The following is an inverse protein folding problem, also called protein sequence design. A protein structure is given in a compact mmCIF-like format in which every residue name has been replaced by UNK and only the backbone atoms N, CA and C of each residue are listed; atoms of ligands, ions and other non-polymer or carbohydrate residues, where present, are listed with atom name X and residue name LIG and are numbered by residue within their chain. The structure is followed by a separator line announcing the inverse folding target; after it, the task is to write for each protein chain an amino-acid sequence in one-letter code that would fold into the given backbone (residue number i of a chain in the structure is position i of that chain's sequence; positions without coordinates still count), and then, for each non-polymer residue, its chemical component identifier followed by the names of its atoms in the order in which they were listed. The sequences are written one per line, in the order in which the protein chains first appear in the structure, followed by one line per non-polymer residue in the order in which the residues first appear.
data_IF_428001499145
#
_entry.id   IF_428001499145
#
_cell.length_a   1.000
_cell.length_b   1.000
_cell.length_c   1.000
_cell.angle_alpha   90.00
_cell.angle_beta   90.00
_cell.angle_gamma   90.00
#
_symmetry.space_group_name_H-M   'P 1'
#
loop_
_entity.id
_entity.type
_entity.pdbx_description
1 polymer ?
#
# COMPACT_ATOMS: atom_id res chain seq x y z
N UNK A 1 11.48 -16.93 -58.38
CA UNK A 1 11.49 -16.76 -57.04
C UNK A 1 12.09 -18.30 -56.35
N UNK A 2 13.53 -18.07 -55.97
CA UNK A 2 13.82 -19.01 -55.42
C UNK A 2 13.31 -19.76 -54.00
N UNK A 3 13.60 -21.40 -54.27
CA UNK A 3 12.48 -22.44 -52.78
C UNK A 3 13.64 -22.19 -51.67
N UNK A 4 14.19 -21.53 -51.70
CA UNK A 4 15.50 -20.94 -51.02
C UNK A 4 15.16 -19.62 -50.26
N UNK A 5 14.27 -18.63 -51.28
CA UNK A 5 13.97 -17.64 -50.66
C UNK A 5 12.93 -17.82 -49.79
N UNK A 6 11.92 -18.58 -50.11
CA UNK A 6 10.26 -19.01 -50.10
C UNK A 6 10.56 -19.55 -48.00
N UNK A 7 11.58 -20.38 -48.17
CA UNK A 7 12.11 -21.09 -46.82
C UNK A 7 12.35 -19.83 -46.22
N UNK A 8 13.53 -19.05 -46.23
CA UNK A 8 14.05 -17.55 -45.72
C UNK A 8 12.52 -16.88 -44.87
N UNK A 9 11.93 -16.71 -46.29
CA UNK A 9 11.10 -15.79 -45.82
C UNK A 9 9.91 -16.37 -44.61
N UNK A 10 9.45 -17.71 -44.74
CA UNK A 10 8.58 -18.22 -43.85
C UNK A 10 8.95 -18.14 -42.54
N UNK A 11 10.42 -18.85 -42.54
CA UNK A 11 11.57 -18.53 -41.32
C UNK A 11 11.27 -17.04 -40.33
N UNK A 12 11.07 -16.23 -40.85
CA UNK A 12 11.08 -14.95 -40.41
C UNK A 12 9.65 -14.25 -39.87
N UNK A 13 8.76 -14.62 -40.83
CA UNK A 13 6.95 -14.87 -40.03
C UNK A 13 7.19 -15.56 -39.11
N UNK A 14 7.69 -16.59 -38.92
CA UNK A 14 7.74 -17.16 -38.12
C UNK A 14 8.03 -16.77 -36.66
N UNK A 15 9.47 -16.45 -36.84
CA UNK A 15 10.39 -16.03 -35.82
C UNK A 15 9.38 -14.55 -35.08
N UNK A 16 9.01 -13.65 -35.92
CA UNK A 16 8.38 -12.44 -35.72
C UNK A 16 7.35 -12.59 -35.10
N UNK A 17 6.31 -13.53 -35.02
CA UNK A 17 5.13 -13.84 -34.71
C UNK A 17 5.46 -14.86 -33.47
N UNK A 18 6.56 -15.53 -33.19
CA UNK A 18 6.84 -15.74 -31.73
C UNK A 18 7.29 -15.14 -31.04
N UNK A 19 7.80 -13.86 -31.86
CA UNK A 19 8.50 -12.90 -30.50
C UNK A 19 7.22 -11.95 -30.32
N UNK A 20 6.49 -11.54 -31.13
CA UNK A 20 5.09 -10.88 -30.89
C UNK A 20 4.25 -11.87 -30.14
N UNK A 21 3.81 -12.91 -29.85
CA UNK A 21 3.55 -13.99 -29.25
C UNK A 21 4.04 -13.73 -27.70
N UNK A 22 5.45 -13.71 -27.90
CA UNK A 22 6.00 -13.74 -26.43
C UNK A 22 6.08 -12.19 -25.73
N UNK A 23 6.23 -11.06 -25.96
CA UNK A 23 5.94 -9.99 -26.15
C UNK A 23 4.51 -9.61 -25.50
N UNK A 24 3.34 -10.00 -25.93
CA UNK A 24 1.89 -9.84 -25.78
C UNK A 24 1.67 -10.95 -23.92
N UNK A 25 2.30 -12.00 -24.01
CA UNK A 25 1.88 -12.81 -23.49
C UNK A 25 2.81 -12.19 -21.98
N UNK A 26 3.76 -11.12 -21.96
CA UNK A 26 4.69 -10.40 -20.97
C UNK A 26 4.27 -9.54 -20.81
N UNK A 27 3.53 -8.65 -21.22
CA UNK A 27 2.66 -7.22 -21.28
C UNK A 27 1.33 -7.87 -20.23
N UNK A 28 0.40 -9.18 -21.18
CA UNK A 28 -0.34 -9.42 -20.21
C UNK A 28 -0.11 -9.69 -18.95
N UNK A 29 1.01 -9.80 -18.76
CA UNK A 29 1.61 -11.10 -16.67
C UNK A 29 1.89 -9.72 -16.82
N UNK A 30 2.50 -8.65 -16.98
CA UNK A 30 2.63 -7.59 -16.20
C UNK A 30 1.40 -6.74 -16.00
N UNK A 31 0.36 -6.25 -16.79
CA UNK A 31 -0.87 -6.14 -16.67
C UNK A 31 -1.38 -6.51 -15.64
N UNK A 32 -1.79 -7.87 -15.20
CA UNK A 32 -2.57 -8.87 -14.46
C UNK A 32 -1.55 -8.74 -13.16
N UNK A 33 -0.54 -8.81 -12.68
CA UNK A 33 0.30 -8.03 -11.46
C UNK A 33 -0.06 -6.76 -10.93
N UNK A 34 0.49 -6.01 -12.11
CA UNK A 34 -0.39 -4.32 -11.71
C UNK A 34 -1.79 -4.21 -11.14
N UNK A 35 -2.84 -5.11 -11.80
CA UNK A 35 -4.18 -5.15 -11.47
C UNK A 35 -4.44 -5.59 -9.83
N UNK A 36 -3.65 -6.95 -9.57
CA UNK A 36 -3.60 -7.62 -8.44
C UNK A 36 -2.84 -6.69 -7.16
N UNK A 37 -1.70 -5.71 -7.47
CA UNK A 37 -1.26 -5.31 -6.72
C UNK A 37 -1.69 -3.90 -6.56
N UNK A 38 -2.87 -3.47 -7.46
CA UNK A 38 -3.67 -2.55 -7.05
C UNK A 38 -4.67 -2.55 -6.37
N UNK A 39 -5.56 -3.83 -6.64
CA UNK A 39 -6.82 -4.03 -6.10
C UNK A 39 -6.39 -4.57 -4.20
N UNK A 40 -5.23 -4.87 -3.67
CA UNK A 40 -4.40 -5.17 -2.70
C UNK A 40 -3.96 -3.97 -1.76
N UNK A 41 -3.50 -3.07 -3.01
CA UNK A 41 -3.08 -1.90 -2.20
C UNK A 41 -4.32 -0.87 -1.54
N UNK A 42 -5.19 -1.02 -2.60
CA UNK A 42 -6.68 -0.21 -2.20
C UNK A 42 -6.78 -0.41 -0.81
N UNK A 43 -7.53 -1.89 -0.98
CA UNK A 43 -8.11 -2.49 0.32
C UNK A 43 -7.15 -2.22 2.01
N UNK A 44 -5.95 -2.14 1.21
CA UNK A 44 -5.24 -1.89 3.09
C UNK A 44 -5.33 -0.30 3.14
N UNK A 45 -4.86 0.47 2.06
CA UNK A 45 -5.24 1.62 2.12
C UNK A 45 -6.60 2.18 2.98
N UNK A 46 -7.78 1.51 2.39
CA UNK A 46 -8.78 1.52 2.60
C UNK A 46 -9.08 1.37 4.20
N UNK A 47 -8.41 0.01 4.49
CA UNK A 47 -8.70 -0.63 5.79
C UNK A 47 -7.61 0.45 6.64
N UNK A 48 -7.00 0.49 6.45
CA UNK A 48 -5.97 1.65 7.35
C UNK A 48 -6.91 2.77 7.63
N UNK A 49 -7.00 3.75 6.56
CA UNK A 49 -8.12 5.02 7.08
C UNK A 49 -8.68 4.40 7.81
N UNK A 50 -9.79 3.84 7.26
CA UNK A 50 -10.96 3.42 8.42
C UNK A 50 -10.84 3.49 9.79
N UNK A 51 -9.58 2.34 10.03
CA UNK A 51 -8.98 2.26 11.26
C UNK A 51 -8.79 3.57 12.22
N UNK A 52 -8.28 4.71 11.48
CA UNK A 52 -7.49 5.72 11.52
C UNK A 52 -8.79 6.66 11.99
N UNK A 53 -9.96 6.75 10.86
CA UNK A 53 -10.93 7.51 11.67
C UNK A 53 -11.68 6.90 12.55
N UNK A 54 -12.01 5.72 12.83
CA UNK A 54 -12.75 5.22 13.84
C UNK A 54 -12.25 5.32 15.13
N UNK A 55 -10.43 5.30 15.21
CA UNK A 55 -10.01 5.88 16.54
C UNK A 55 -9.95 7.11 16.98
N UNK A 56 -9.95 8.32 15.94
CA UNK A 56 -9.80 9.70 15.73
C UNK A 56 -11.22 9.62 16.54
N UNK A 57 -12.39 9.25 15.81
CA UNK A 57 -13.82 9.41 16.43
C UNK A 57 -13.87 8.97 17.74
N UNK A 58 -13.11 7.88 18.30
CA UNK A 58 -13.88 7.28 19.85
C UNK A 58 -13.07 8.50 20.93
N UNK A 59 -11.61 8.99 20.48
CA UNK A 59 -10.51 9.72 21.07
C UNK A 59 -11.66 10.80 21.27
N UNK A 60 -12.06 11.44 20.24
CA UNK A 60 -12.78 12.67 19.94
C UNK A 60 -14.24 12.84 20.90
N UNK A 61 -14.70 12.03 20.82
CA UNK A 61 -15.84 11.40 21.75
C UNK A 61 -15.65 10.85 23.65
N UNK A 62 -14.14 11.04 23.82
CA UNK A 62 -13.72 10.12 25.00
C UNK A 62 -14.38 8.70 25.13
N UNK A 63 -14.26 8.22 24.39
CA UNK A 63 -14.74 6.69 24.65
C UNK A 63 -13.78 5.78 24.61
N UNK A 64 -13.50 4.97 25.59
CA UNK A 64 -12.02 4.30 25.52
C UNK A 64 -12.20 3.47 24.56
N UNK A 65 -10.75 3.19 24.21
CA UNK A 65 -10.21 2.00 23.17
C UNK A 65 -10.01 1.01 23.95
N UNK A 66 -11.10 0.25 23.92
CA UNK A 66 -10.86 -1.38 24.81
C UNK A 66 -10.41 -2.28 24.35
N UNK A 67 -10.60 -3.66 24.48
CA UNK A 67 -9.79 -4.72 23.70
C UNK A 67 -10.65 -5.06 22.48
N UNK A 68 -12.07 -5.29 22.85
CA UNK A 68 -12.61 -5.75 21.71
C UNK A 68 -12.89 -4.67 20.37
N UNK A 69 -12.48 -3.32 20.99
CA UNK A 69 -12.44 -2.49 19.49
C UNK A 69 -10.74 -2.67 19.16
N UNK A 70 -10.01 -2.97 19.42
CA UNK A 70 -8.62 -3.77 18.95
C UNK A 70 -8.70 -4.94 18.16
N UNK A 71 -9.91 -5.81 18.43
CA UNK A 71 -10.17 -7.25 18.44
C UNK A 71 -11.26 -7.63 16.78
N UNK A 72 -11.85 -6.32 17.14
CA UNK A 72 -12.60 -5.34 15.37
C UNK A 72 -12.17 -5.17 14.92
N UNK A 73 -11.05 -4.37 15.30
CA UNK A 73 -10.15 -3.88 13.72
C UNK A 73 -8.47 -4.18 13.37
N UNK A 74 -8.69 -5.23 13.00
CA UNK A 74 -7.22 -5.52 12.57
C UNK A 74 -6.95 -5.10 11.49
N UNK A 75 -5.67 -4.60 11.00
CA UNK A 75 -4.92 -4.50 9.53
C UNK A 75 -4.40 -5.98 8.74
N UNK A 76 -5.30 -5.89 7.57
CA UNK A 76 -4.44 -6.84 6.94
C UNK A 76 -3.30 -7.34 6.64
N UNK A 77 -2.43 -8.43 5.93
CA UNK A 77 -1.50 -8.47 5.45
C UNK A 77 -1.29 -8.20 4.56
N UNK A 78 -0.62 -8.41 3.86
CA UNK A 78 -0.09 -8.21 2.21
C UNK A 78 0.25 -9.32 1.58
N UNK A 79 -0.97 -10.21 0.82
CA UNK A 79 -0.95 -11.41 0.36
C UNK A 79 0.05 -11.57 -0.83
N UNK A 80 0.04 -10.49 -1.77
CA UNK A 80 0.91 -10.78 -2.90
C UNK A 80 1.96 -10.50 -3.23
N UNK A 81 2.83 -10.05 -1.47
CA UNK A 81 4.33 -9.68 -1.52
C UNK A 81 4.90 -10.91 -1.99
N UNK A 82 4.78 -11.84 -1.72
CA UNK A 82 5.61 -13.00 -1.83
C UNK A 82 5.81 -13.42 -3.37
N UNK A 83 4.63 -13.25 -4.13
CA UNK A 83 4.41 -13.31 -5.51
C UNK A 83 4.85 -12.27 -6.06
N UNK A 84 5.31 -10.73 -5.76
CA UNK A 84 5.43 -9.88 -6.31
C UNK A 84 7.19 -10.49 -6.16
N UNK A 85 7.86 -10.62 -5.33
CA UNK A 85 9.41 -10.84 -4.72
C UNK A 85 9.74 -11.78 -5.60
N UNK A 86 8.89 -12.61 -5.88
CA UNK A 86 9.28 -13.64 -7.23
C UNK A 86 8.82 -13.20 -8.58
N UNK A 87 8.21 -12.48 -8.28
CA UNK A 87 7.84 -11.43 -10.44
C UNK A 87 8.62 -10.06 -10.25
N UNK A 88 9.57 -9.95 -9.28
CA UNK A 88 10.44 -8.60 -9.69
C UNK A 88 11.50 -8.41 -10.97
N UNK A 89 11.74 -9.53 -11.63
CA UNK A 89 12.31 -9.15 -13.13
C UNK A 89 10.76 -8.41 -14.40
N UNK A 90 10.03 -8.79 -13.82
CA UNK A 90 8.59 -7.97 -14.33
C UNK A 90 8.41 -7.12 -14.54
N UNK A 91 8.73 -6.77 -13.19
CA UNK A 91 8.11 -5.34 -12.97
C UNK A 91 8.55 -4.40 -12.79
N UNK A 92 7.81 -3.05 -13.01
CA UNK A 92 8.94 -1.63 -12.70
C UNK A 92 9.13 -1.67 -11.36
N UNK A 93 10.69 -0.84 -11.27
CA UNK A 93 11.31 -0.87 -10.46
C UNK A 93 10.94 0.45 -9.55
N UNK A 94 10.17 1.57 -9.97
CA UNK A 94 9.24 2.44 -9.35
C UNK A 94 8.16 1.95 -8.79
N UNK A 95 7.27 1.23 -9.44
CA UNK A 95 6.00 0.16 -8.87
C UNK A 95 6.85 -0.47 -7.69
N UNK A 96 7.90 -1.10 -7.67
CA UNK A 96 8.25 -2.01 -6.47
C UNK A 96 8.73 -1.09 -5.56
N UNK A 97 9.49 -0.22 -5.45
CA UNK A 97 10.08 1.16 -4.52
C UNK A 97 9.13 1.24 -3.94
N UNK A 98 7.79 1.91 -4.62
CA UNK A 98 6.59 2.70 -3.64
C UNK A 98 5.85 1.69 -3.14
N UNK A 99 5.66 0.29 -3.46
CA UNK A 99 5.25 -1.31 -3.09
C UNK A 99 6.22 -1.41 -1.46
N UNK A 100 7.19 -1.35 -1.35
CA UNK A 100 8.19 -1.95 -0.20
C UNK A 100 7.81 -0.52 0.53
N UNK A 101 7.32 0.76 0.07
CA UNK A 101 7.27 1.96 1.04
C UNK A 101 5.78 1.89 1.87
N UNK A 102 4.92 1.42 1.18
CA UNK A 102 3.85 1.03 1.12
C UNK A 102 4.16 -0.21 2.20
N UNK A 103 4.56 -1.14 1.82
CA UNK A 103 4.75 -2.24 3.09
C UNK A 103 4.96 -2.09 4.29
N UNK A 104 6.25 -1.25 4.01
CA UNK A 104 7.06 -0.95 5.38
C UNK A 104 6.12 0.31 6.65
N UNK A 105 5.00 0.87 6.14
CA UNK A 105 4.46 1.97 6.90
C UNK A 105 3.54 0.97 7.20
N UNK A 106 2.26 0.16 6.50
CA UNK A 106 1.92 -0.79 7.13
C UNK A 106 2.46 -1.90 8.19
N UNK A 107 3.79 -2.65 7.50
CA UNK A 107 4.08 -3.47 9.13
C UNK A 107 4.05 -2.46 10.52
N UNK A 108 4.63 -1.05 10.06
CA UNK A 108 4.97 -0.39 11.32
C UNK A 108 3.45 -0.27 12.19
N UNK A 109 2.50 0.33 11.29
CA UNK A 109 1.33 0.04 12.36
C UNK A 109 0.70 -0.91 12.10
N UNK A 110 0.75 -2.00 11.86
CA UNK A 110 0.80 -3.82 13.03
C UNK A 110 1.16 -3.51 14.33
N UNK A 111 2.68 -3.40 13.96
CA UNK A 111 3.61 -3.58 14.92
C UNK A 111 2.86 -2.08 16.48
N UNK A 112 2.32 -0.64 16.08
CA UNK A 112 1.93 -0.31 16.42
C UNK A 112 0.30 -1.11 17.44
N UNK A 113 -0.32 -0.98 16.20
CA UNK A 113 -1.80 -1.38 16.86
C UNK A 113 -1.38 -2.87 18.03
N UNK A 114 -0.30 -4.22 17.64
CA UNK A 114 0.13 -5.34 18.30
C UNK A 114 0.09 -4.52 19.34
N UNK A 115 1.02 -3.59 19.76
CA UNK A 115 1.86 -3.27 21.07
C UNK A 115 0.63 -2.83 22.14
N UNK A 116 -0.28 -1.85 21.60
CA UNK A 116 -1.17 -1.57 21.70
C UNK A 116 -2.59 -2.11 22.47
N UNK A 117 -2.43 -3.45 22.08
CA UNK A 117 -3.51 -5.01 22.51
C UNK A 117 -2.51 -5.17 24.09
N UNK A 118 -1.48 -5.27 23.93
CA UNK A 118 -0.34 -5.41 25.20
C UNK A 118 0.31 -4.38 25.55
N UNK A 119 0.00 -2.91 25.57
CA UNK A 119 0.54 -2.11 26.72
C UNK A 119 -0.68 -0.85 26.87
N UNK A 120 -0.39 -0.03 27.52
CA UNK A 120 -0.73 1.06 28.48
C UNK A 120 -1.56 1.43 26.92
N UNK A 121 -2.83 2.37 27.28
CA UNK A 121 -3.55 2.77 25.99
C UNK A 121 -3.65 4.18 26.40
N UNK A 122 -2.89 5.30 26.23
CA UNK A 122 -2.74 6.39 26.83
C UNK A 122 -3.04 7.26 25.28
N UNK A 123 -3.80 8.47 25.54
CA UNK A 123 -3.53 9.70 24.55
C UNK A 123 -2.88 10.15 23.56
N UNK A 124 -1.09 9.77 24.06
CA UNK A 124 -0.08 10.09 23.17
C UNK A 124 0.18 8.88 22.27
N UNK A 125 0.04 7.73 22.71
CA UNK A 125 0.51 6.08 21.53
C UNK A 125 -0.64 6.55 20.81
N UNK A 126 -2.21 7.12 20.90
CA UNK A 126 -3.34 6.62 20.09
C UNK A 126 -2.68 7.89 18.86
N UNK A 127 -2.27 8.70 19.12
CA UNK A 127 -2.20 10.13 17.81
C UNK A 127 -1.56 9.41 17.12
N UNK A 128 -0.14 8.77 17.83
CA UNK A 128 1.11 7.91 16.96
C UNK A 128 0.62 7.12 16.13
N UNK A 129 -0.25 6.49 16.65
CA UNK A 129 -0.58 5.14 15.84
C UNK A 129 -1.81 5.80 14.44
N UNK A 130 -2.53 6.54 14.79
CA UNK A 130 -3.35 6.94 14.22
C UNK A 130 -2.56 8.05 12.64
N UNK A 131 -1.66 8.81 13.17
CA UNK A 131 -0.66 9.10 12.35
C UNK A 131 -0.04 8.33 11.39
N UNK A 132 0.46 6.87 11.96
CA UNK A 132 1.13 5.74 11.20
C UNK A 132 0.00 5.28 10.21
N UNK A 133 -1.20 5.09 10.87
CA UNK A 133 -2.10 4.82 9.67
C UNK A 133 -2.65 5.42 8.23
N UNK A 134 -2.64 7.12 8.55
CA UNK A 134 -2.18 7.98 8.05
C UNK A 134 -1.77 8.25 6.65
N UNK A 135 -0.17 7.81 7.46
CA UNK A 135 1.07 7.55 6.66
C UNK A 135 0.88 6.19 5.79
N UNK A 136 0.17 5.21 6.37
CA UNK A 136 0.15 3.88 5.43
C UNK A 136 -1.04 3.78 4.28
N UNK A 137 -2.23 4.97 5.02
CA UNK A 137 -3.13 5.06 3.74
C UNK A 137 -2.62 6.14 2.46
N UNK A 138 -2.10 6.82 3.14
CA UNK A 138 -1.74 8.06 1.86
C UNK A 138 -0.48 7.60 1.36
N UNK A 139 0.47 7.27 2.01
CA UNK A 139 1.99 6.43 1.45
C UNK A 139 1.38 6.02 -0.37
N UNK A 140 0.43 4.66 0.14
CA UNK A 140 -0.04 4.25 -1.19
C UNK A 140 -0.92 5.24 -2.33
N UNK A 141 -1.27 5.79 -1.93
CA UNK A 141 -2.00 6.99 -3.28
C UNK A 141 -0.64 7.03 -4.39
N UNK A 142 0.74 7.48 -4.17
CA UNK A 142 1.46 7.52 -5.09
C UNK A 142 1.90 5.87 -6.07
N UNK A 143 1.70 4.84 -5.11
CA UNK A 143 1.46 3.70 -5.81
C UNK A 143 0.55 3.36 -6.80
N UNK A 144 -0.58 3.85 -6.27
CA UNK A 144 -2.03 3.71 -7.07
C UNK A 144 -2.29 4.45 -8.45
N UNK A 145 -1.79 5.95 -8.24
CA UNK A 145 -1.88 6.38 -9.57
C UNK A 145 -0.85 5.79 -10.58
N UNK A 146 0.89 5.31 -9.78
CA UNK A 146 1.46 5.18 -10.89
C UNK A 146 1.14 3.94 -11.32
N UNK A 147 0.31 2.96 -11.06
CA UNK A 147 0.07 1.82 -11.47
C UNK A 147 -1.29 1.97 -12.28
N UNK A 148 -2.31 3.07 -12.11
CA UNK A 148 -3.51 3.34 -12.95
C UNK A 148 -3.11 4.09 -13.49
N UNK A 149 -1.92 5.13 -13.97
CA UNK A 149 -1.53 5.40 -15.51
C UNK A 149 -0.85 4.87 -16.16
N UNK A 150 -0.08 3.29 -15.90
CA UNK A 150 0.33 2.44 -16.57
C UNK A 150 -1.15 1.65 -16.95
N UNK A 151 -1.92 1.30 -16.55
CA UNK A 151 -2.68 0.33 -16.68
C UNK A 151 -3.94 1.39 -17.45
N UNK A 152 -3.75 2.55 -17.58
CA UNK A 152 -4.83 3.19 -18.80
C UNK A 152 -6.23 3.68 -17.93
N UNK A 153 -6.32 3.23 -16.63
CA UNK A 153 -7.01 3.57 -15.65
C UNK A 153 -7.59 5.04 -14.83
N UNK A 154 -8.94 5.64 -15.21
CA UNK A 154 -9.03 7.07 -14.18
C UNK A 154 -8.64 6.56 -12.58
N UNK A 155 -8.16 7.71 -12.20
CA UNK A 155 -7.84 7.95 -10.77
C UNK A 155 -9.04 7.70 -10.13
N UNK A 156 -9.17 6.87 -9.12
CA UNK A 156 -10.15 6.55 -8.36
C UNK A 156 -9.68 6.85 -6.84
N UNK A 157 -10.19 8.64 -6.42
CA UNK A 157 -9.84 9.00 -5.41
C UNK A 157 -9.40 8.33 -4.38
N UNK A 158 -8.35 9.06 -2.76
CA UNK A 158 -8.54 8.40 -2.02
C UNK A 158 -9.33 8.43 -0.76
N UNK A 159 -9.62 7.85 0.49
CA UNK A 159 -10.00 8.09 1.93
C UNK A 159 -9.69 9.58 1.96
N UNK A 160 -10.94 10.16 2.25
CA UNK A 160 -10.67 11.31 3.08
C UNK A 160 -10.98 11.62 4.61
N UNK A 161 -9.74 11.33 5.30
CA UNK A 161 -10.43 11.11 6.55
C UNK A 161 -10.01 12.39 7.82
N UNK A 162 -10.98 12.88 7.67
CA UNK A 162 -10.89 14.42 8.78
C UNK A 162 -11.10 14.01 10.13
N UNK A 163 -11.71 13.35 10.42
CA UNK A 163 -11.26 13.49 11.92
C UNK A 163 -10.20 12.70 12.39
N UNK A 164 -9.37 11.99 11.57
CA UNK A 164 -7.97 11.73 11.92
C UNK A 164 -7.10 12.91 11.61
N UNK A 165 -6.98 13.26 10.66
CA UNK A 165 -6.29 14.85 10.28
C UNK A 165 -6.66 15.71 11.42
N UNK A 166 -7.62 16.14 11.41
CA UNK A 166 -8.01 17.01 12.72
C UNK A 166 -7.24 16.38 14.23
N UNK A 167 -7.57 15.21 14.78
CA UNK A 167 -6.60 14.85 15.35
C UNK A 167 -4.98 14.66 15.32
N UNK A 168 -4.61 14.77 14.38
CA UNK A 168 -3.38 14.64 14.47
C UNK A 168 -2.66 16.36 14.90
N UNK A 169 -3.75 16.92 13.80
CA UNK A 169 -3.11 18.41 13.64
C UNK A 169 -3.17 19.11 15.34
N UNK A 170 -4.43 18.62 16.09
CA UNK A 170 -4.95 19.19 17.04
C UNK A 170 -3.53 18.36 18.47
N UNK A 171 -3.03 17.33 18.06
CA UNK A 171 -1.82 16.87 19.22
C UNK A 171 -0.64 17.37 18.40
N UNK A 172 -0.52 17.56 17.52
CA UNK A 172 1.00 18.56 16.94
C UNK A 172 1.28 20.01 17.30
N UNK A 173 -0.19 21.03 17.70
CA UNK A 173 -0.01 21.89 18.38
C UNK A 173 0.17 21.93 20.00
N UNK A 174 -0.10 20.55 20.43
CA UNK A 174 -0.34 20.59 21.60
C UNK A 174 1.00 19.81 22.27
N UNK A 175 1.62 19.11 21.70
CA UNK A 175 2.85 18.31 22.07
C UNK A 175 4.23 18.02 21.05
N UNK A 176 4.26 18.92 20.12
CA UNK A 176 5.20 18.87 19.42
C UNK A 176 6.55 18.24 19.71
N UNK A 177 7.27 18.31 20.48
CA UNK A 177 8.67 17.58 20.81
C UNK A 177 8.23 16.36 21.80
N UNK A 178 7.28 15.99 22.04
CA UNK A 178 6.86 14.46 22.26
C UNK A 178 6.66 13.13 21.19
N UNK A 179 5.70 13.91 20.46
CA UNK A 179 5.44 13.49 18.95
C UNK A 179 6.43 13.16 18.20
N UNK A 180 7.70 14.03 17.91
CA UNK A 180 9.19 13.95 17.25
C UNK A 180 9.81 13.02 17.93
N UNK A 181 9.75 13.04 18.98
CA UNK A 181 10.28 11.61 19.86
C UNK A 181 10.03 10.74 20.14
N UNK A 182 8.64 10.02 19.86
CA UNK A 182 8.05 8.81 19.82
C UNK A 182 8.42 8.44 18.46
N UNK A 183 7.95 9.48 17.66
CA UNK A 183 8.35 9.10 15.89
C UNK A 183 9.15 8.54 15.59
N UNK A 184 10.50 8.95 15.96
CA UNK A 184 11.90 8.66 15.46
C UNK A 184 12.57 7.59 16.55
N UNK A 185 11.99 7.16 17.80
CA UNK A 185 13.16 6.53 18.82
C UNK A 185 12.39 5.43 19.02
N UNK A 186 11.73 4.67 17.74
CA UNK A 186 12.07 3.22 17.67
C UNK A 186 12.80 2.63 17.14
N UNK A 187 13.77 2.35 17.81
CA UNK A 187 15.32 1.54 17.24
C UNK A 187 14.57 0.53 16.38
N UNK A 188 15.01 -0.01 15.11
CA UNK A 188 15.60 -0.72 14.00
C UNK A 188 15.92 -1.95 14.97
#
# INVERSE_FOLDING_TARGET
MDMADIATSATFVILLTAILAAWLRERRRIRTLLGVLHAEARGLCAEAAGLAEALARRQADGVPIDQLFLDMHALGEPQTWPGLVSSSGLMPRDILGRAVELHGHLALARARLAGWRSGPRDRAGAGLLVETLLHAANGGDSLLREIEARLGWPHRWQPHVPAATALVTAMDDENREVFDWAYWSDPL
#
